data_IF_701714855150
#
_entry.id   IF_701714855150
#
_cell.length_a   1.000
_cell.length_b   1.000
_cell.length_c   1.000
_cell.angle_alpha   90.00
_cell.angle_beta   90.00
_cell.angle_gamma   90.00
#
_symmetry.space_group_name_H-M   'P 1'
#
loop_
_entity.id
_entity.type
_entity.pdbx_description
1 polymer ?
#
# COMPACT_ATOMS: atom_id res chain seq x y z
N UNK A 1 -37.64 -5.95 -2.59
CA UNK A 1 -36.32 -5.59 -2.59
C UNK A 1 -35.22 -4.83 -1.89
N UNK A 2 -34.80 -4.81 -0.82
CA UNK A 2 -34.53 -3.75 0.61
C UNK A 2 -32.48 -4.07 -0.16
N UNK A 3 -32.30 -2.51 -0.69
CA UNK A 3 -30.88 -2.46 -0.40
C UNK A 3 -30.56 -1.92 1.17
N UNK A 4 -30.11 -2.94 1.88
CA UNK A 4 -29.37 -2.99 3.04
C UNK A 4 -28.42 -3.92 3.58
N UNK A 5 -28.07 -4.49 2.53
CA UNK A 5 -26.75 -5.40 2.91
C UNK A 5 -25.46 -4.73 2.68
N UNK A 6 -25.39 -3.43 2.64
CA UNK A 6 -23.75 -2.84 2.84
C UNK A 6 -23.42 -2.84 4.47
N UNK A 7 -22.19 -3.91 4.85
CA UNK A 7 -22.11 -4.11 6.08
C UNK A 7 -20.51 -3.11 5.75
N UNK A 8 -20.89 -1.61 6.57
CA UNK A 8 -20.42 -0.79 6.86
C UNK A 8 -19.04 -1.63 6.97
N UNK A 9 -17.39 -1.29 5.98
CA UNK A 9 -16.39 -1.85 6.41
C UNK A 9 -16.04 -1.69 7.16
N UNK A 10 -15.10 -1.58 7.87
CA UNK A 10 -14.56 -1.45 9.42
C UNK A 10 -13.37 -1.12 9.03
N UNK A 11 -13.46 0.09 8.85
CA UNK A 11 -11.82 1.20 8.01
C UNK A 11 -10.68 0.82 8.90
N UNK A 12 -9.79 0.62 9.15
CA UNK A 12 -8.76 0.41 10.26
C UNK A 12 -7.46 1.42 9.60
N UNK A 13 -7.54 2.76 9.88
CA UNK A 13 -6.16 3.25 9.65
C UNK A 13 -5.33 2.71 10.55
N UNK A 14 -4.16 2.54 8.95
CA UNK A 14 -2.88 1.86 9.48
C UNK A 14 -1.54 2.80 9.25
N UNK A 15 -1.18 3.22 9.61
CA UNK A 15 0.63 3.70 9.62
C UNK A 15 1.54 2.76 9.40
N UNK A 16 2.19 2.63 8.49
CA UNK A 16 2.53 1.60 8.29
C UNK A 16 4.59 1.80 8.75
N UNK A 17 5.26 1.36 9.58
CA UNK A 17 6.57 1.37 10.56
C UNK A 17 7.70 0.94 9.20
N UNK A 18 6.87 -0.01 8.41
CA UNK A 18 7.83 -0.59 7.89
C UNK A 18 6.58 -1.53 6.57
N UNK A 19 7.54 -1.34 5.19
CA UNK A 19 6.88 -1.38 3.95
C UNK A 19 7.63 -3.02 3.78
N UNK A 20 8.24 -3.37 4.05
CA UNK A 20 9.14 -4.55 3.61
C UNK A 20 10.20 -5.53 5.32
N UNK A 21 9.95 -6.32 5.21
CA UNK A 21 10.80 -7.74 5.79
C UNK A 21 11.23 -8.38 4.86
N UNK A 22 12.10 -8.70 3.85
CA UNK A 22 12.41 -9.45 3.11
C UNK A 22 12.02 -10.93 3.99
N UNK A 23 11.72 -11.80 3.05
CA UNK A 23 11.13 -11.84 1.55
C UNK A 23 9.95 -11.37 1.44
N UNK A 24 9.29 -10.36 2.75
CA UNK A 24 7.73 -9.93 2.31
C UNK A 24 7.79 -8.22 2.07
N UNK A 25 6.87 -8.07 1.58
CA UNK A 25 6.40 -6.92 1.43
C UNK A 25 4.94 -6.20 1.53
N UNK A 26 4.61 -5.18 1.86
CA UNK A 26 3.20 -4.59 1.31
C UNK A 26 3.20 -3.59 0.58
N UNK A 27 1.89 -4.33 -0.05
CA UNK A 27 1.58 -3.05 -1.50
C UNK A 27 -0.14 -2.27 -1.20
N UNK A 28 -0.44 -1.91 -1.60
CA UNK A 28 -2.19 -1.05 -1.93
C UNK A 28 -2.56 -1.22 -0.63
N UNK A 29 -3.76 -1.56 -0.07
CA UNK A 29 -4.68 -1.43 0.82
C UNK A 29 -3.95 -1.90 2.32
N UNK A 30 -3.41 -2.98 2.17
CA UNK A 30 -2.06 -3.25 3.28
C UNK A 30 -1.17 -2.92 3.58
N UNK A 31 -0.93 -1.92 3.10
CA UNK A 31 0.36 -0.96 3.08
C UNK A 31 -0.43 0.47 3.64
N UNK A 32 -1.50 0.78 3.13
CA UNK A 32 -2.07 2.05 3.37
C UNK A 32 -3.87 2.15 3.76
N UNK A 33 -4.16 0.75 4.04
CA UNK A 33 -5.76 0.61 4.80
C UNK A 33 -5.92 1.98 4.64
N UNK A 34 -6.25 2.99 3.49
CA UNK A 34 -7.32 4.37 3.08
C UNK A 34 -8.66 4.59 3.22
N UNK A 35 -9.37 5.42 3.57
CA UNK A 35 -11.00 5.09 4.04
C UNK A 35 -11.28 5.34 2.64
N UNK A 36 -12.43 5.32 1.87
CA UNK A 36 -12.71 5.06 0.32
C UNK A 36 -12.55 6.21 -0.13
N UNK A 37 -11.38 6.76 -0.64
CA UNK A 37 -11.16 8.68 -0.77
C UNK A 37 -12.05 8.03 -2.44
N UNK A 38 -12.90 8.21 -2.63
CA UNK A 38 -13.13 9.11 -4.46
C UNK A 38 -11.88 8.14 -5.35
N UNK A 39 -11.93 6.60 -5.11
CA UNK A 39 -11.29 5.50 -5.96
C UNK A 39 -9.61 5.70 -6.24
N UNK A 40 -9.19 6.77 -5.05
CA UNK A 40 -7.87 6.63 -5.39
C UNK A 40 -6.94 5.07 -4.78
N UNK A 41 -7.51 4.41 -3.93
CA UNK A 41 -6.91 3.17 -3.70
C UNK A 41 -6.10 2.33 -4.78
N UNK A 42 -6.97 1.90 -5.35
CA UNK A 42 -6.59 1.17 -7.01
C UNK A 42 -5.24 2.74 -7.76
N UNK A 43 -5.04 3.29 -8.03
CA UNK A 43 -4.37 4.21 -8.19
C UNK A 43 -3.12 4.11 -7.65
N UNK A 44 -3.27 4.12 -6.17
CA UNK A 44 -2.06 4.13 -5.42
C UNK A 44 -1.49 2.60 -4.82
N UNK A 45 -2.34 1.75 -5.25
CA UNK A 45 -1.31 0.21 -5.37
C UNK A 45 -1.28 -0.03 -6.48
N UNK A 46 -1.51 0.57 -7.63
CA UNK A 46 -0.61 0.31 -9.01
C UNK A 46 0.70 1.35 -8.94
N UNK A 47 0.55 1.99 -8.26
CA UNK A 47 2.03 2.92 -8.07
C UNK A 47 2.97 2.24 -6.95
N UNK A 48 2.16 1.26 -6.19
CA UNK A 48 3.42 0.31 -5.33
C UNK A 48 3.41 -0.56 -5.82
N UNK A 49 2.71 -1.43 -6.95
CA UNK A 49 3.35 -2.59 -7.64
C UNK A 49 4.18 -2.01 -8.32
N UNK A 50 4.09 -0.86 -9.61
CA UNK A 50 5.42 -0.38 -10.31
C UNK A 50 6.61 -0.08 -9.65
N UNK A 51 6.18 0.33 -8.53
CA UNK A 51 7.56 0.63 -7.51
C UNK A 51 8.54 -0.55 -6.58
N UNK A 52 7.67 -1.46 -6.60
CA UNK A 52 8.36 -2.81 -6.26
C UNK A 52 8.68 -3.30 -7.40
N UNK A 53 8.55 -3.83 -8.69
CA UNK A 53 8.83 -4.20 -9.39
C UNK A 53 9.89 -3.64 -10.13
N UNK A 54 10.14 -2.45 -10.31
CA UNK A 54 11.23 -1.59 -10.68
C UNK A 54 12.52 -2.04 -9.30
N UNK A 55 12.30 -2.08 -8.38
CA UNK A 55 13.18 -2.12 -7.36
C UNK A 55 14.04 -3.72 -7.37
N UNK A 56 12.72 -4.68 -7.35
CA UNK A 56 12.86 -6.00 -7.72
C UNK A 56 13.89 -6.25 -9.10
N UNK A 57 13.71 -5.98 -9.95
CA UNK A 57 13.82 -6.06 -11.93
C UNK A 57 16.05 -5.30 -11.27
N UNK A 58 15.64 -4.75 -10.74
CA UNK A 58 17.30 -3.87 -10.43
C UNK A 58 18.22 -4.36 -9.50
N UNK A 59 17.56 -4.85 -8.73
CA UNK A 59 17.82 -5.29 -6.78
C UNK A 59 17.78 -6.75 -6.62
N UNK A 60 16.96 -7.50 -7.46
CA UNK A 60 16.42 -8.90 -7.20
C UNK A 60 15.63 -8.94 -5.95
N UNK A 61 15.00 -9.77 -5.77
CA UNK A 61 13.69 -10.14 -4.74
C UNK A 61 13.69 -9.27 -2.98
N UNK A 62 14.84 -9.84 -2.43
CA UNK A 62 15.03 -9.45 -1.63
C UNK A 62 15.56 -7.99 -0.60
N UNK A 63 16.56 -7.25 -2.01
CA UNK A 63 17.18 -6.17 -1.98
C UNK A 63 16.17 -5.23 -2.14
N UNK A 64 15.45 -5.81 -3.48
CA UNK A 64 14.44 -4.98 -4.01
C UNK A 64 13.08 -4.46 -3.40
N UNK A 65 13.12 -5.01 -2.10
CA UNK A 65 11.85 -5.23 -1.10
C UNK A 65 12.03 -4.18 -0.34
N UNK A 66 13.74 -4.07 -0.01
CA UNK A 66 14.12 -3.39 1.33
C UNK A 66 14.62 -1.83 0.50
N UNK A 67 14.56 -1.59 -1.12
CA UNK A 67 14.52 -0.77 -1.88
C UNK A 67 13.16 -0.24 -2.13
N UNK A 68 12.66 -1.12 -2.11
CA UNK A 68 10.50 -0.32 -2.37
C UNK A 68 10.31 0.18 -1.30
N UNK A 69 10.92 -0.50 0.07
CA UNK A 69 10.66 0.25 1.33
C UNK A 69 10.94 1.78 1.44
N UNK A 70 12.41 1.66 1.52
CA UNK A 70 12.74 3.18 1.38
C UNK A 70 12.24 4.47 0.23
N UNK A 71 11.51 3.53 -0.56
CA UNK A 71 11.56 4.92 -1.30
C UNK A 71 10.36 5.04 -1.35
N UNK A 72 9.23 4.42 -0.37
CA UNK A 72 7.63 4.39 -0.76
C UNK A 72 7.03 4.80 0.49
N UNK A 73 7.97 4.39 1.87
CA UNK A 73 7.21 4.98 3.49
C UNK A 73 6.82 5.91 3.22
N UNK A 74 7.63 6.97 3.33
CA UNK A 74 6.83 8.22 3.55
C UNK A 74 6.09 8.90 2.33
N UNK A 75 5.91 8.72 1.07
CA UNK A 75 4.85 8.47 0.36
C UNK A 75 3.39 8.08 0.29
N UNK A 76 3.64 6.63 1.67
CA UNK A 76 2.28 5.88 1.91
C UNK A 76 2.22 6.78 2.70
N UNK A 77 2.74 7.29 4.10
CA UNK A 77 2.80 7.59 5.33
C UNK A 77 1.83 8.77 5.30
N UNK A 78 1.96 9.84 3.86
CA UNK A 78 1.61 10.92 3.62
C UNK A 78 0.18 10.53 3.02
N UNK A 79 -0.10 9.50 2.46
CA UNK A 79 -1.68 9.65 1.57
C UNK A 79 -2.51 9.66 3.07
N UNK A 80 -2.22 9.28 4.22
CA UNK A 80 -3.04 9.00 5.33
C UNK A 80 -3.09 10.44 6.27
N UNK A 81 -2.57 11.21 5.46
CA UNK A 81 -2.34 12.72 6.25
C UNK A 81 -3.60 13.20 5.19
N UNK A 82 -4.10 13.04 3.87
CA UNK A 82 -5.26 13.47 3.14
C UNK A 82 -6.43 13.02 3.48
#
# INVERSE_FOLDING_TARGET
>A
GSHDDMPFAVYRHTWPRALAKPPYCVIGDAAHAMSPQLGLGTTLAAQDALALAACVQVHGPADGALAYHARRLRTVQAYQTL
#
